data_IF_367818574890
#
_entry.id   IF_367818574890
#
_cell.length_a   1.000
_cell.length_b   1.000
_cell.length_c   1.000
_cell.angle_alpha   90.00
_cell.angle_beta   90.00
_cell.angle_gamma   90.00
#
_symmetry.space_group_name_H-M   'P 1'
#
loop_
_entity.id
_entity.type
_entity.pdbx_description
1 polymer ?
#
# COMPACT_ATOMS: atom_id res chain seq x y z
N UNK A 1 18.98 -2.07 4.99
CA UNK A 1 18.64 -0.83 4.13
C UNK A 1 17.54 -0.63 4.71
N UNK A 2 17.28 0.61 5.55
CA UNK A 2 16.77 1.26 5.96
C UNK A 2 15.99 2.78 5.73
N UNK A 3 15.70 3.09 4.16
CA UNK A 3 15.54 4.54 3.57
C UNK A 3 14.12 4.87 4.20
N UNK A 4 13.65 5.77 4.94
CA UNK A 4 12.58 6.76 4.38
C UNK A 4 11.62 6.47 3.29
N UNK A 5 10.88 6.22 2.65
CA UNK A 5 10.19 6.28 1.76
C UNK A 5 9.90 7.29 0.94
N UNK A 6 10.35 8.14 -0.13
CA UNK A 6 9.81 9.27 0.03
C UNK A 6 8.88 9.19 -1.02
N UNK A 7 7.85 10.41 -0.96
CA UNK A 7 6.71 10.76 -1.09
C UNK A 7 6.83 11.02 -2.56
N UNK A 8 6.39 10.40 -3.60
CA UNK A 8 5.89 10.80 -4.81
C UNK A 8 4.37 10.68 -5.43
N UNK A 9 4.37 10.80 -7.16
CA UNK A 9 2.89 10.62 -7.48
C UNK A 9 2.95 9.51 -8.09
N UNK A 10 2.22 8.71 -8.47
CA UNK A 10 2.07 7.54 -8.87
C UNK A 10 2.37 7.66 -10.44
N UNK A 11 3.00 7.16 -11.17
CA UNK A 11 3.18 7.05 -12.53
C UNK A 11 2.13 6.85 -13.42
N UNK A 12 1.22 7.70 -14.01
CA UNK A 12 -0.23 7.51 -14.78
C UNK A 12 0.05 8.79 -15.55
N UNK A 13 0.50 8.44 -17.44
CA UNK A 13 0.68 9.14 -18.30
C UNK A 13 -1.26 9.16 -18.81
N UNK A 14 -0.85 11.03 -18.61
CA UNK A 14 -2.63 11.56 -19.36
C UNK A 14 -3.20 11.42 -17.99
N UNK A 15 -2.89 11.08 -17.11
CA UNK A 15 -3.73 11.86 -16.26
C UNK A 15 -3.29 12.96 -14.86
N UNK A 16 -2.75 13.08 -15.71
CA UNK A 16 -2.19 14.48 -15.11
C UNK A 16 -2.42 15.52 -14.69
N UNK A 17 -3.28 15.62 -15.26
CA UNK A 17 -4.66 17.03 -14.74
C UNK A 17 -5.24 16.66 -13.88
N UNK A 18 -5.32 14.98 -13.55
CA UNK A 18 -5.99 15.09 -12.64
C UNK A 18 -5.18 15.53 -11.17
N UNK A 19 -3.70 15.75 -11.00
CA UNK A 19 -3.40 16.36 -10.21
C UNK A 19 -3.33 17.94 -10.09
N UNK A 20 -3.49 18.16 -8.73
CA UNK A 20 -3.66 19.45 -8.13
C UNK A 20 -2.30 20.01 -7.83
N UNK A 21 -1.98 21.24 -8.90
CA UNK A 21 -0.46 21.67 -8.82
C UNK A 21 -0.58 22.26 -7.93
N UNK A 22 -1.22 22.99 -6.86
CA UNK A 22 -1.09 23.35 -5.69
C UNK A 22 -0.94 22.31 -4.38
N UNK A 23 -1.67 20.90 -5.15
CA UNK A 23 -1.47 20.12 -3.54
C UNK A 23 -0.04 19.38 -3.66
N UNK A 24 0.38 19.68 -2.88
CA UNK A 24 1.89 18.35 -2.65
C UNK A 24 1.27 17.20 -1.95
N UNK A 25 2.39 15.56 -2.13
CA UNK A 25 2.18 14.47 -2.00
C UNK A 25 2.42 14.40 -0.35
N UNK A 26 1.29 13.72 0.51
CA UNK A 26 1.56 13.38 1.60
C UNK A 26 2.53 12.84 2.08
N UNK A 27 3.42 13.37 3.44
CA UNK A 27 4.56 12.89 3.63
C UNK A 27 4.75 11.43 4.11
N UNK A 28 5.35 11.06 4.41
CA UNK A 28 5.89 9.84 4.86
C UNK A 28 5.83 9.58 6.81
N UNK A 29 6.02 10.89 6.98
CA UNK A 29 5.99 10.60 8.79
C UNK A 29 3.85 10.76 8.62
N UNK A 30 3.32 11.24 7.75
CA UNK A 30 1.60 11.48 7.58
C UNK A 30 1.15 10.19 7.37
N UNK A 31 1.80 9.46 6.83
CA UNK A 31 1.19 7.71 6.39
C UNK A 31 1.76 7.03 7.30
N UNK A 32 2.75 6.96 8.08
CA UNK A 32 3.54 6.12 9.56
C UNK A 32 2.52 6.55 10.16
N UNK A 33 1.78 7.87 10.70
CA UNK A 33 0.79 8.57 11.40
C UNK A 33 -0.43 7.44 11.57
N UNK A 34 -0.97 7.51 10.21
CA UNK A 34 -2.28 6.59 9.94
C UNK A 34 -2.78 5.54 9.79
N UNK A 35 -0.96 4.53 9.60
CA UNK A 35 -1.00 3.31 9.75
C UNK A 35 -0.57 3.05 10.98
N UNK A 36 0.08 3.58 11.73
CA UNK A 36 0.12 2.97 13.13
C UNK A 36 -1.05 3.13 13.91
N UNK A 37 -2.33 3.90 13.80
CA UNK A 37 -3.68 4.01 14.38
C UNK A 37 -4.47 3.48 13.55
N UNK A 38 -4.19 2.82 12.99
CA UNK A 38 -5.32 2.06 12.24
C UNK A 38 -5.69 0.98 13.01
N UNK A 39 -7.03 0.31 13.08
CA UNK A 39 -7.43 -0.43 13.37
C UNK A 39 -7.24 -1.56 12.67
N UNK A 40 -7.91 -1.54 10.91
CA UNK A 40 -8.63 -2.07 10.15
C UNK A 40 -7.72 -1.64 8.74
N UNK A 41 -6.79 -2.74 8.23
CA UNK A 41 -6.64 -2.47 7.05
C UNK A 41 -7.21 -3.15 5.80
N UNK A 42 -7.32 -2.74 4.62
CA UNK A 42 -7.13 -2.94 3.21
C UNK A 42 -6.32 -3.49 2.43
N UNK A 43 -6.30 -4.70 1.97
CA UNK A 43 -4.75 -5.11 1.28
C UNK A 43 -5.35 -5.16 -0.53
N UNK A 44 -4.58 -4.46 -1.09
CA UNK A 44 -5.03 -4.55 -2.62
C UNK A 44 -3.89 -5.29 -3.49
N UNK A 45 -4.44 -6.13 -4.14
CA UNK A 45 -3.02 -6.69 -4.66
C UNK A 45 -3.61 -7.18 -6.73
N UNK A 46 -3.12 -7.29 -6.98
CA UNK A 46 -3.71 -7.44 -8.61
C UNK A 46 -3.77 -8.96 -8.69
N UNK A 47 -4.14 -9.89 -9.50
CA UNK A 47 -3.91 -11.14 -9.87
C UNK A 47 -3.66 -11.54 -11.09
N UNK A 48 -2.64 -12.26 -11.26
CA UNK A 48 -1.95 -13.11 -12.98
C UNK A 48 -2.82 -12.50 -14.04
N UNK A 49 -4.32 -12.72 -14.00
CA UNK A 49 -5.06 -12.20 -15.04
C UNK A 49 -5.60 -10.44 -14.86
N UNK A 50 -4.56 -9.82 -14.43
CA UNK A 50 -4.29 -8.16 -13.93
C UNK A 50 -5.99 -7.51 -13.05
N UNK A 51 -7.05 -8.46 -12.67
CA UNK A 51 -7.88 -8.08 -11.93
C UNK A 51 -7.39 -7.77 -10.62
N UNK A 52 -8.19 -6.38 -9.85
CA UNK A 52 -7.82 -5.89 -8.50
C UNK A 52 -8.57 -6.94 -7.73
N UNK A 53 -8.06 -7.34 -6.48
CA UNK A 53 -8.76 -8.05 -5.46
C UNK A 53 -7.88 -6.98 -4.46
N UNK A 54 -8.81 -6.79 -3.23
CA UNK A 54 -9.40 -6.55 -2.40
C UNK A 54 -9.82 -7.10 -1.20
N UNK A 55 -9.38 -7.48 -0.33
CA UNK A 55 -9.88 -7.53 1.20
C UNK A 55 -9.33 -7.23 2.45
N UNK A 56 -10.14 -7.26 3.14
CA UNK A 56 -10.00 -7.00 4.51
C UNK A 56 -8.78 -7.16 5.48
N UNK A 57 -8.04 -7.41 5.97
CA UNK A 57 -6.68 -7.36 6.52
C UNK A 57 -6.53 -7.26 8.68
N UNK A 58 -6.21 -8.23 9.33
CA UNK A 58 -5.61 -7.46 10.45
C UNK A 58 -4.18 -8.00 10.33
N UNK A 59 -3.54 -6.42 10.72
CA UNK A 59 -2.24 -6.40 11.26
C UNK A 59 -1.65 -5.42 11.73
N UNK A 60 -0.66 -5.06 11.91
CA UNK A 60 0.31 -4.02 12.66
C UNK A 60 1.03 -3.41 11.99
N UNK A 61 1.27 -2.19 12.06
CA UNK A 61 2.60 -1.20 11.52
C UNK A 61 3.96 -1.36 13.19
N UNK A 62 5.13 -1.93 12.54
CA UNK A 62 6.29 -2.13 13.48
C UNK A 62 7.26 -1.93 12.79
N UNK A 63 8.55 -1.31 13.55
CA UNK A 63 10.05 -1.04 12.85
C UNK A 63 9.63 -0.88 11.41
N UNK A 64 8.55 0.31 11.18
CA UNK A 64 8.81 0.31 9.86
C UNK A 64 7.94 -0.25 8.59
N UNK A 65 7.40 -1.16 8.85
CA UNK A 65 7.05 -2.31 8.21
C UNK A 65 5.30 -2.60 8.54
N UNK A 66 4.84 -2.56 7.78
CA UNK A 66 3.67 -3.97 7.65
C UNK A 66 3.60 -5.25 8.06
N UNK A 67 3.03 -5.66 9.02
CA UNK A 67 2.56 -7.20 9.39
C UNK A 67 1.43 -7.24 9.45
N UNK A 68 1.11 -8.62 8.69
CA UNK A 68 -0.42 -8.77 8.53
C UNK A 68 -0.31 -10.73 8.48
N UNK A 69 -1.25 -11.68 8.54
CA UNK A 69 -1.35 -12.73 8.35
C UNK A 69 -2.04 -13.16 7.46
N UNK A 70 -1.87 -14.41 6.53
CA UNK A 70 -2.86 -14.19 5.70
C UNK A 70 -2.62 -16.09 5.53
N UNK A 71 -3.70 -16.93 5.62
CA UNK A 71 -3.52 -18.45 4.74
C UNK A 71 -2.97 -19.12 3.93
N UNK A 72 -2.37 -20.12 4.17
CA UNK A 72 -1.41 -20.81 2.73
C UNK A 72 -1.35 -20.74 1.50
N UNK A 73 -3.15 -21.08 1.48
CA UNK A 73 -4.00 -21.33 0.42
C UNK A 73 -5.14 -19.64 0.41
N UNK A 74 -4.77 -18.80 0.45
CA UNK A 74 -5.49 -17.39 0.51
C UNK A 74 -4.42 -16.95 -1.02
N UNK A 75 -5.18 -16.22 -1.83
CA UNK A 75 -5.31 -15.56 -3.21
C UNK A 75 -4.25 -14.64 -3.00
N UNK A 76 -3.63 -14.35 -1.75
CA UNK A 76 -2.43 -13.43 -1.43
C UNK A 76 -1.25 -14.09 -1.77
N UNK A 77 -1.04 -15.28 -1.82
CA UNK A 77 0.43 -15.77 -1.49
C UNK A 77 0.93 -16.24 -3.37
N UNK A 78 0.06 -16.27 -4.07
CA UNK A 78 0.24 -16.07 -5.81
C UNK A 78 0.94 -14.80 -6.16
N UNK A 79 0.94 -13.51 -5.30
CA UNK A 79 1.64 -13.24 -6.17
C UNK A 79 3.25 -12.17 -5.96
N UNK A 80 3.88 -13.34 -4.94
CA UNK A 80 5.03 -12.97 -4.16
C UNK A 80 5.77 -13.85 -4.75
N UNK A 81 5.62 -14.54 -5.75
CA UNK A 81 7.06 -15.78 -6.72
C UNK A 81 7.20 -15.65 -7.91
N UNK A 82 7.34 -14.58 -8.23
CA UNK A 82 8.44 -13.48 -8.96
C UNK A 82 9.54 -12.51 -8.86
#
# INVERSE_FOLDING_TARGET
>A
MNRVPGASRPYMPGYDMMFRKDKNSLSWAWAVDHLSKARNYYLSTTRSDGRPHVMPVWGVWLDRAFYFSTGRRSRIRLGYER
#
